data_IF_432990681158
#
_entry.id   IF_432990681158
#
_cell.length_a   1.000
_cell.length_b   1.000
_cell.length_c   1.000
_cell.angle_alpha   90.00
_cell.angle_beta   90.00
_cell.angle_gamma   90.00
#
_symmetry.space_group_name_H-M   'P 1'
#
loop_
_entity.id
_entity.type
_entity.pdbx_description
1 polymer ?
#
# COMPACT_ATOMS: atom_id res chain seq x y z
N UNK A 1 -43.96 -56.44 -69.44
CA UNK A 1 -44.22 -55.31 -69.85
C UNK A 1 -43.61 -54.26 -69.05
N UNK A 2 -42.49 -54.07 -69.75
CA UNK A 2 -41.90 -52.52 -69.81
C UNK A 2 -42.71 -51.49 -70.15
N UNK A 3 -42.20 -50.32 -69.98
CA UNK A 3 -41.63 -48.91 -70.10
C UNK A 3 -41.69 -47.94 -69.22
N UNK A 4 -40.53 -47.27 -68.72
CA UNK A 4 -39.70 -46.53 -68.95
C UNK A 4 -40.26 -44.72 -68.97
N UNK A 5 -38.69 -44.36 -68.93
CA UNK A 5 -38.46 -42.56 -68.55
C UNK A 5 -39.08 -41.77 -67.67
N UNK A 6 -38.38 -40.47 -67.57
CA UNK A 6 -36.89 -39.89 -67.19
C UNK A 6 -37.19 -39.11 -66.94
N UNK A 7 -36.19 -38.20 -66.55
CA UNK A 7 -35.38 -36.93 -66.71
C UNK A 7 -34.32 -36.32 -65.96
N UNK A 8 -33.56 -35.99 -66.71
CA UNK A 8 -32.21 -35.21 -66.20
C UNK A 8 -32.68 -34.11 -66.10
N UNK A 9 -31.77 -33.32 -65.18
CA UNK A 9 -31.25 -31.90 -64.91
C UNK A 9 -30.30 -31.85 -63.85
N UNK A 10 -28.74 -31.37 -63.88
CA UNK A 10 -28.29 -29.85 -64.26
C UNK A 10 -28.04 -29.52 -62.95
N UNK A 11 -27.54 -28.78 -62.02
CA UNK A 11 -25.88 -28.56 -62.09
C UNK A 11 -25.17 -28.05 -60.75
N UNK A 12 -23.71 -27.88 -60.61
CA UNK A 12 -23.38 -26.59 -60.20
C UNK A 12 -22.00 -27.28 -59.74
N UNK A 13 -21.00 -27.42 -59.87
CA UNK A 13 -19.47 -26.88 -59.71
C UNK A 13 -19.43 -25.46 -59.46
N UNK A 14 -18.71 -25.71 -58.43
CA UNK A 14 -17.61 -24.47 -57.31
C UNK A 14 -16.86 -25.29 -56.41
N UNK A 15 -15.87 -24.60 -56.86
CA UNK A 15 -14.82 -25.30 -55.75
C UNK A 15 -14.36 -24.58 -54.89
N UNK A 16 -13.56 -24.97 -54.31
CA UNK A 16 -12.33 -24.60 -53.42
C UNK A 16 -11.43 -25.79 -53.24
N UNK A 17 -10.08 -24.97 -54.38
CA UNK A 17 -9.03 -25.46 -53.62
C UNK A 17 -8.14 -24.77 -52.80
N UNK A 18 -8.38 -25.74 -51.17
CA UNK A 18 -7.75 -25.51 -50.30
C UNK A 18 -6.38 -26.08 -50.15
N UNK A 19 -5.03 -26.18 -50.64
CA UNK A 19 -3.93 -27.18 -50.18
C UNK A 19 -3.09 -26.22 -49.06
N UNK A 20 -2.97 -26.97 -47.99
CA UNK A 20 -2.09 -26.57 -46.76
C UNK A 20 -0.77 -26.72 -46.68
N UNK A 21 0.21 -25.66 -46.88
CA UNK A 21 1.27 -25.70 -47.49
C UNK A 21 2.45 -26.99 -45.98
N UNK A 22 3.28 -27.59 -46.83
CA UNK A 22 4.05 -28.14 -46.38
C UNK A 22 5.39 -26.84 -45.94
N UNK A 23 5.00 -26.92 -44.38
CA UNK A 23 6.29 -26.06 -44.00
C UNK A 23 7.58 -26.98 -43.41
N UNK A 24 8.55 -27.24 -44.23
CA UNK A 24 9.80 -27.54 -44.31
C UNK A 24 10.37 -26.62 -43.33
N UNK A 25 10.74 -26.98 -42.47
CA UNK A 25 12.11 -26.93 -41.49
C UNK A 25 12.87 -27.57 -41.57
N UNK A 26 13.92 -26.83 -42.67
CA UNK A 26 15.52 -27.50 -42.50
C UNK A 26 16.42 -26.85 -41.26
N UNK A 27 16.39 -27.83 -40.88
CA UNK A 27 17.65 -27.61 -39.14
C UNK A 27 19.11 -28.08 -39.87
N UNK A 28 20.10 -27.09 -40.06
CA UNK A 28 21.30 -27.16 -40.04
C UNK A 28 21.87 -28.01 -38.84
N UNK A 29 22.69 -29.16 -39.51
CA UNK A 29 23.66 -30.11 -38.53
C UNK A 29 24.89 -29.30 -38.80
N UNK A 30 25.06 -28.79 -37.70
CA UNK A 30 26.56 -27.98 -37.54
C UNK A 30 27.41 -29.49 -36.81
N UNK A 31 28.32 -29.75 -37.72
CA UNK A 31 28.99 -31.24 -37.56
C UNK A 31 30.17 -30.33 -36.98
N UNK A 32 30.45 -30.95 -35.21
CA UNK A 32 32.10 -30.72 -34.63
C UNK A 32 32.22 -32.20 -34.21
N UNK A 33 33.60 -32.44 -34.83
CA UNK A 33 33.81 -34.22 -34.78
C UNK A 33 35.41 -33.17 -33.84
N UNK A 34 35.47 -34.59 -32.67
CA UNK A 34 36.88 -34.69 -32.40
C UNK A 34 36.82 -34.27 -30.84
N UNK A 35 36.86 -35.13 -29.90
CA UNK A 35 38.21 -35.71 -28.91
C UNK A 35 37.85 -36.56 -27.63
N UNK A 36 37.87 -37.74 -27.39
CA UNK A 36 38.18 -38.20 -26.35
C UNK A 36 39.29 -37.97 -26.01
N UNK A 37 39.97 -37.44 -24.41
CA UNK A 37 40.39 -38.42 -23.93
C UNK A 37 40.06 -38.43 -22.60
N UNK A 38 40.41 -39.70 -22.28
CA UNK A 38 41.20 -40.44 -20.84
C UNK A 38 40.79 -39.61 -19.31
N UNK A 39 40.32 -40.60 -18.22
CA UNK A 39 41.23 -40.65 -17.06
C UNK A 39 41.56 -39.62 -16.33
N UNK A 40 40.91 -39.39 -14.96
CA UNK A 40 41.27 -38.47 -14.04
C UNK A 40 40.63 -38.74 -13.56
N UNK A 41 40.95 -38.98 -11.83
CA UNK A 41 39.85 -39.26 -10.32
C UNK A 41 40.44 -37.84 -9.85
N UNK A 42 39.55 -38.39 -8.81
CA UNK A 42 39.42 -37.41 -7.75
C UNK A 42 39.20 -35.68 -7.54
N UNK A 43 38.00 -35.01 -7.76
CA UNK A 43 38.13 -34.38 -6.61
C UNK A 43 36.58 -33.85 -6.10
N UNK A 44 36.38 -34.32 -5.44
CA UNK A 44 35.07 -33.34 -4.48
C UNK A 44 35.38 -31.75 -4.60
N UNK A 45 34.51 -30.83 -5.25
CA UNK A 45 34.60 -30.12 -4.84
C UNK A 45 33.87 -28.62 -5.54
N UNK A 46 32.94 -28.67 -4.40
CA UNK A 46 31.59 -27.91 -4.81
C UNK A 46 31.94 -26.66 -4.10
N UNK A 47 31.49 -25.16 -5.87
CA UNK A 47 32.38 -23.98 -5.44
C UNK A 47 31.02 -22.82 -4.23
N UNK A 48 31.75 -23.36 -3.21
CA UNK A 48 30.71 -22.33 -2.06
C UNK A 48 30.88 -21.11 -2.22
N UNK A 49 30.13 -19.93 -3.13
CA UNK A 49 30.55 -18.95 -2.73
C UNK A 49 29.70 -18.59 -1.41
N UNK A 50 30.77 -18.46 -0.45
CA UNK A 50 30.58 -17.95 0.69
C UNK A 50 30.54 -16.09 0.56
N UNK A 51 29.72 -15.65 0.24
CA UNK A 51 29.55 -14.23 0.49
C UNK A 51 29.60 -14.01 2.27
N UNK A 52 30.88 -13.31 3.02
CA UNK A 52 31.13 -13.14 3.72
C UNK A 52 30.49 -12.02 3.71
N UNK A 53 29.26 -11.91 4.79
CA UNK A 53 28.44 -11.05 5.03
C UNK A 53 28.79 -11.13 6.77
N UNK A 54 30.17 -9.72 7.43
CA UNK A 54 30.50 -9.87 8.79
C UNK A 54 29.52 -9.31 9.21
N UNK A 55 29.03 -10.01 10.59
CA UNK A 55 28.45 -9.41 11.59
C UNK A 55 29.10 -8.33 12.22
N UNK A 56 28.64 -7.23 12.09
CA UNK A 56 28.85 -6.25 12.94
C UNK A 56 28.59 -6.41 14.72
N UNK A 57 29.73 -6.35 15.39
CA UNK A 57 29.45 -6.94 16.51
C UNK A 57 29.78 -5.24 16.99
N UNK A 58 28.44 -5.09 17.38
CA UNK A 58 27.76 -3.60 18.39
C UNK A 58 27.97 -4.30 19.95
N UNK A 59 29.43 -4.51 20.52
CA UNK A 59 29.59 -3.91 21.63
C UNK A 59 28.89 -4.19 22.59
N UNK A 60 28.16 -5.39 23.61
CA UNK A 60 28.10 -5.96 24.28
C UNK A 60 28.63 -4.96 25.64
N UNK A 61 27.86 -4.44 26.75
CA UNK A 61 28.64 -3.95 27.70
C UNK A 61 29.42 -4.69 29.00
N UNK A 62 30.52 -4.35 28.96
CA UNK A 62 31.40 -4.19 30.35
C UNK A 62 31.00 -3.95 31.56
N UNK A 63 30.10 -4.51 32.34
CA UNK A 63 30.34 -3.79 33.91
C UNK A 63 31.83 -4.75 34.26
N UNK A 64 32.38 -4.18 34.42
CA UNK A 64 33.37 -4.39 35.84
C UNK A 64 35.07 -3.68 35.57
N UNK A 65 35.28 -2.43 36.87
CA UNK A 65 36.49 -2.34 36.85
C UNK A 65 36.01 -1.16 38.30
N UNK A 66 35.88 -1.70 39.16
CA UNK A 66 36.06 -0.94 40.77
C UNK A 66 37.63 -0.73 40.83
N UNK A 67 38.26 0.20 40.67
CA UNK A 67 39.26 0.89 41.55
C UNK A 67 39.03 2.44 42.28
N UNK A 68 39.18 2.04 43.47
CA UNK A 68 39.21 3.02 44.17
C UNK A 68 41.09 3.65 43.92
N UNK A 69 41.19 5.17 43.90
CA UNK A 69 42.09 5.72 44.07
C UNK A 69 42.08 6.96 44.92
N UNK A 70 42.56 7.41 45.91
CA UNK A 70 43.08 9.09 46.32
C UNK A 70 42.25 10.14 46.25
N UNK A 71 41.74 10.17 48.27
CA UNK A 71 42.15 11.17 48.17
C UNK A 71 43.21 12.38 47.93
N UNK A 72 42.54 13.40 47.77
CA UNK A 72 44.03 14.38 47.61
C UNK A 72 43.11 16.29 48.59
N UNK A 73 43.52 16.03 49.36
CA UNK A 73 43.80 17.23 50.43
C UNK A 73 44.73 18.67 50.06
N UNK A 74 43.74 19.68 49.67
CA UNK A 74 44.35 21.12 49.33
C UNK A 74 44.28 21.63 50.40
N UNK A 75 44.58 21.77 51.13
CA UNK A 75 44.43 23.07 52.03
C UNK A 75 44.78 23.86 51.65
N UNK A 76 44.46 25.06 51.46
CA UNK A 76 43.83 26.78 50.91
C UNK A 76 43.40 27.81 52.20
N UNK A 77 43.89 27.93 52.93
CA UNK A 77 43.53 28.74 53.78
C UNK A 77 43.15 30.50 54.09
N UNK A 78 42.65 30.52 54.89
CA UNK A 78 42.48 32.06 55.62
C UNK A 78 42.42 33.34 54.73
N UNK A 79 41.30 34.17 55.26
CA UNK A 79 41.14 35.40 56.00
C UNK A 79 40.24 35.89 55.99
N UNK A 80 39.91 36.14 56.99
CA UNK A 80 38.87 36.69 58.09
C UNK A 80 39.40 37.84 57.58
N UNK A 81 38.24 39.01 56.91
CA UNK A 81 39.13 40.51 56.87
C UNK A 81 37.28 41.11 57.65
N UNK A 82 36.91 41.53 58.34
CA UNK A 82 36.19 42.37 59.15
C UNK A 82 36.40 43.66 58.92
N UNK A 83 35.66 44.24 57.89
CA UNK A 83 35.18 45.65 57.55
C UNK A 83 33.65 45.62 57.52
N UNK A 84 32.86 46.50 58.25
CA UNK A 84 31.69 46.97 58.35
C UNK A 84 31.36 48.16 56.66
N UNK A 85 31.08 47.29 56.08
CA UNK A 85 30.56 48.74 55.03
C UNK A 85 29.40 48.13 53.90
N UNK A 86 28.27 48.48 53.74
CA UNK A 86 27.17 48.88 54.66
C UNK A 86 26.12 47.57 55.11
N UNK A 87 25.63 47.71 55.02
CA UNK A 87 24.43 46.76 55.95
C UNK A 87 23.28 46.90 54.53
N UNK A 88 24.04 46.66 53.03
CA UNK A 88 22.51 46.17 52.20
C UNK A 88 22.26 44.90 51.98
N UNK A 89 21.08 44.50 52.94
CA UNK A 89 20.49 43.53 52.84
C UNK A 89 21.29 41.90 52.77
N UNK A 90 21.63 41.19 53.83
CA UNK A 90 21.65 40.04 53.86
C UNK A 90 20.60 39.40 52.78
N UNK A 91 19.37 39.95 53.42
CA UNK A 91 18.11 39.00 52.87
C UNK A 91 17.74 39.72 51.30
N UNK A 92 18.55 40.69 50.58
CA UNK A 92 18.93 41.25 49.13
C UNK A 92 19.65 39.81 48.96
N UNK A 93 20.67 40.02 49.27
CA UNK A 93 22.05 38.55 48.85
C UNK A 93 21.17 37.06 49.09
N UNK A 94 20.05 36.66 50.22
CA UNK A 94 19.53 35.71 50.35
C UNK A 94 18.88 35.22 48.86
N UNK A 95 18.04 36.30 49.00
CA UNK A 95 16.84 36.63 47.60
C UNK A 95 17.81 36.16 46.56
N UNK A 96 18.44 36.98 45.66
CA UNK A 96 19.58 36.61 44.87
C UNK A 96 19.85 35.29 44.48
N UNK A 97 20.62 34.38 45.49
CA UNK A 97 20.81 33.32 45.60
C UNK A 97 19.88 31.81 45.71
N UNK A 98 18.83 32.63 46.47
CA UNK A 98 17.47 31.91 45.87
C UNK A 98 16.85 31.77 44.29
N UNK A 99 16.84 33.13 43.58
CA UNK A 99 16.60 33.05 42.73
C UNK A 99 17.48 32.39 41.37
N UNK A 100 18.66 32.17 41.85
CA UNK A 100 19.76 31.77 41.11
C UNK A 100 19.39 29.85 41.34
N UNK A 101 19.05 29.96 42.42
CA UNK A 101 19.14 28.90 42.81
C UNK A 101 17.54 27.93 41.91
N UNK A 102 16.24 28.83 41.84
CA UNK A 102 15.45 28.48 41.45
C UNK A 102 15.71 28.60 39.97
N UNK A 103 16.70 29.19 39.20
CA UNK A 103 16.93 29.29 37.64
C UNK A 103 17.57 28.04 37.26
N UNK A 104 18.65 27.62 38.48
CA UNK A 104 19.57 26.57 38.10
C UNK A 104 18.61 25.21 38.07
N UNK A 105 17.31 25.18 39.09
CA UNK A 105 16.47 24.15 39.15
C UNK A 105 15.29 24.18 37.89
N UNK A 106 15.08 25.35 37.32
CA UNK A 106 14.22 25.26 36.04
C UNK A 106 15.43 24.88 35.01
N UNK A 107 16.67 25.38 34.74
CA UNK A 107 17.32 24.49 33.88
C UNK A 107 17.49 22.68 33.85
N UNK A 108 17.94 22.81 35.30
CA UNK A 108 18.13 21.28 35.20
C UNK A 108 16.70 20.30 34.58
N UNK A 109 15.40 20.75 35.25
CA UNK A 109 14.48 20.27 34.54
C UNK A 109 14.20 20.07 33.18
N UNK A 110 14.67 21.52 32.79
CA UNK A 110 14.89 21.43 31.16
C UNK A 110 15.82 20.99 30.50
N UNK A 111 16.83 20.48 31.05
CA UNK A 111 17.67 19.54 30.50
C UNK A 111 16.88 17.65 30.79
N UNK A 112 16.76 17.20 32.19
CA UNK A 112 15.95 16.71 31.94
C UNK A 112 14.90 16.29 31.21
N UNK A 113 13.72 17.08 30.86
CA UNK A 113 12.92 16.93 29.87
C UNK A 113 13.36 16.51 28.53
N UNK A 114 14.96 17.44 27.80
CA UNK A 114 15.44 17.54 27.02
C UNK A 114 15.78 15.77 26.81
N UNK A 115 16.55 15.28 28.06
CA UNK A 115 16.89 14.19 27.64
C UNK A 115 16.34 12.62 27.99
N UNK A 116 14.92 13.26 28.64
CA UNK A 116 13.87 11.96 28.20
C UNK A 116 13.50 11.92 26.82
N UNK A 117 13.24 13.33 26.22
CA UNK A 117 12.80 12.90 24.43
C UNK A 117 13.70 12.60 23.97
N UNK A 118 15.19 13.06 23.91
CA UNK A 118 16.11 12.25 23.39
C UNK A 118 15.97 10.71 23.78
N UNK A 119 15.76 9.78 24.58
CA UNK A 119 15.81 9.06 24.99
C UNK A 119 15.10 7.76 24.52
N UNK A 120 13.80 8.49 24.26
CA UNK A 120 12.24 8.32 23.17
C UNK A 120 12.33 7.93 22.16
N UNK A 121 13.21 9.02 21.48
CA UNK A 121 13.80 9.24 20.30
C UNK A 121 14.56 8.11 19.78
N UNK A 122 15.80 7.75 20.56
CA UNK A 122 16.70 6.75 20.60
C UNK A 122 15.71 5.38 20.34
N UNK A 123 15.07 5.34 21.59
CA UNK A 123 14.25 3.91 21.76
C UNK A 123 13.54 3.58 20.28
N UNK A 124 13.29 4.60 19.69
CA UNK A 124 11.80 4.55 18.70
C UNK A 124 12.62 4.37 17.36
N UNK A 125 14.31 4.93 17.45
CA UNK A 125 15.25 4.83 16.29
C UNK A 125 15.57 2.77 16.50
N UNK A 126 16.05 2.83 17.43
CA UNK A 126 15.93 1.38 17.96
C UNK A 126 14.98 0.15 17.23
N UNK A 127 13.99 0.79 17.22
CA UNK A 127 12.74 -0.51 16.98
C UNK A 127 12.85 -0.18 15.76
N UNK A 128 12.93 0.89 14.81
CA UNK A 128 12.82 0.86 13.43
C UNK A 128 14.10 0.14 12.90
N UNK A 129 14.88 0.11 13.37
CA UNK A 129 15.97 -0.75 12.93
C UNK A 129 15.97 -2.09 12.98
N UNK A 130 15.47 -2.69 14.39
CA UNK A 130 14.91 -4.51 14.47
C UNK A 130 13.97 -4.55 13.33
N UNK A 131 13.04 -3.68 13.73
CA UNK A 131 12.02 -3.80 12.51
C UNK A 131 12.48 -4.24 10.61
N UNK A 132 13.39 -3.10 10.51
CA UNK A 132 13.74 -3.21 9.32
C UNK A 132 14.84 -4.07 9.07
N UNK A 133 15.69 -4.68 9.99
CA UNK A 133 16.78 -6.19 9.96
C UNK A 133 15.44 -7.15 9.98
N UNK A 134 14.45 -6.98 10.76
CA UNK A 134 13.26 -8.54 10.75
C UNK A 134 12.87 -8.63 9.38
N UNK A 135 12.54 -7.70 8.32
CA UNK A 135 12.09 -7.60 7.36
C UNK A 135 13.44 -8.29 6.14
N UNK A 136 13.89 -7.18 6.33
CA UNK A 136 15.35 -7.91 5.52
C UNK A 136 15.53 -9.30 5.46
N UNK A 137 15.42 -10.14 6.91
CA UNK A 137 16.06 -11.55 7.17
C UNK A 137 14.84 -12.49 6.55
N UNK A 138 13.81 -11.71 6.72
CA UNK A 138 12.22 -12.24 6.55
C UNK A 138 12.43 -12.71 4.90
N UNK A 139 12.80 -11.67 4.12
CA UNK A 139 12.86 -11.50 2.65
C UNK A 139 14.02 -12.37 1.49
N UNK A 140 15.25 -12.25 2.52
CA UNK A 140 16.20 -13.40 2.24
C UNK A 140 15.65 -14.40 2.90
N UNK A 141 15.20 -15.47 3.65
CA UNK A 141 14.33 -16.20 4.09
C UNK A 141 13.77 -16.80 2.82
N UNK A 142 12.54 -15.90 2.67
CA UNK A 142 11.74 -16.81 1.32
C UNK A 142 12.33 -16.62 0.04
N UNK A 143 13.31 -15.64 0.06
CA UNK A 143 13.92 -15.92 -1.51
C UNK A 143 14.60 -17.57 -1.01
N UNK A 144 15.13 -17.71 -0.23
CA UNK A 144 16.34 -18.96 -0.08
C UNK A 144 15.36 -20.01 0.12
N UNK A 145 13.74 -19.61 0.62
CA UNK A 145 12.74 -21.06 0.92
C UNK A 145 12.33 -21.57 -0.55
N UNK A 146 12.55 -20.43 -1.71
CA UNK A 146 11.69 -20.35 -2.85
C UNK A 146 12.93 -21.27 -3.94
N UNK A 147 14.08 -20.80 -3.75
CA UNK A 147 15.24 -21.91 -4.48
C UNK A 147 15.31 -23.17 -3.90
N UNK A 148 15.08 -23.28 -2.55
CA UNK A 148 15.53 -24.60 -2.11
C UNK A 148 14.15 -25.71 -3.21
N UNK A 149 13.06 -24.92 -3.02
CA UNK A 149 11.47 -25.69 -3.80
C UNK A 149 11.99 -25.57 -5.26
N UNK A 150 12.40 -24.84 -5.89
CA UNK A 150 12.95 -25.28 -7.70
C UNK A 150 13.82 -26.35 -7.41
N UNK A 151 14.89 -26.15 -6.88
CA UNK A 151 15.82 -27.27 -6.91
C UNK A 151 15.49 -28.73 -6.76
N UNK A 152 14.45 -28.72 -5.55
CA UNK A 152 13.82 -29.85 -5.16
C UNK A 152 13.00 -30.11 -6.59
N UNK A 153 12.06 -29.43 -7.07
CA UNK A 153 11.27 -29.80 -8.28
C UNK A 153 11.74 -29.99 -9.49
N UNK A 154 13.03 -29.34 -10.13
CA UNK A 154 13.83 -29.82 -10.70
C UNK A 154 14.61 -30.93 -10.37
N UNK A 155 14.86 -31.50 -9.49
CA UNK A 155 15.07 -32.67 -9.58
C UNK A 155 14.63 -34.02 -9.70
N UNK A 156 13.15 -33.22 -9.04
CA UNK A 156 12.18 -34.59 -9.10
C UNK A 156 11.51 -34.97 -10.71
N UNK A 157 11.92 -33.79 -11.29
CA UNK A 157 11.71 -33.66 -12.85
C UNK A 157 12.70 -34.56 -13.97
N UNK A 158 13.89 -34.64 -13.17
CA UNK A 158 15.07 -34.97 -13.75
C UNK A 158 15.17 -36.70 -13.20
N UNK A 159 14.79 -37.03 -12.20
CA UNK A 159 14.28 -38.26 -11.99
C UNK A 159 13.09 -39.02 -12.26
N UNK A 160 12.10 -38.09 -12.80
CA UNK A 160 10.92 -38.62 -14.00
C UNK A 160 11.93 -38.93 -15.03
N UNK A 161 12.18 -38.27 -15.64
CA UNK A 161 12.85 -38.22 -17.00
C UNK A 161 13.71 -39.07 -17.11
N UNK A 162 14.65 -39.49 -16.03
CA UNK A 162 15.93 -40.72 -16.04
C UNK A 162 15.25 -41.73 -15.69
N UNK A 163 13.85 -42.22 -15.09
CA UNK A 163 13.29 -43.01 -15.17
C UNK A 163 12.50 -43.52 -16.25
N UNK A 164 11.72 -42.69 -16.95
CA UNK A 164 10.61 -42.64 -18.36
C UNK A 164 12.19 -43.33 -19.11
N UNK A 165 13.02 -42.86 -19.18
CA UNK A 165 14.39 -42.91 -20.51
C UNK A 165 15.18 -44.54 -20.28
N UNK A 166 14.95 -44.83 -18.72
CA UNK A 166 15.26 -46.32 -18.38
C UNK A 166 13.85 -47.36 -18.79
N UNK A 167 13.00 -46.86 -18.59
CA UNK A 167 11.89 -47.89 -19.25
C UNK A 167 11.39 -48.21 -20.48
N UNK A 168 11.69 -47.06 -21.23
CA UNK A 168 12.03 -46.96 -22.79
C UNK A 168 12.95 -47.43 -23.35
N UNK A 169 14.07 -47.31 -22.97
CA UNK A 169 15.28 -48.40 -23.19
C UNK A 169 15.21 -49.72 -23.05
N UNK A 170 14.25 -50.34 -21.56
CA UNK A 170 14.05 -52.00 -21.60
C UNK A 170 13.05 -52.09 -22.32
N UNK A 171 12.14 -51.67 -22.55
CA UNK A 171 10.94 -51.86 -23.71
C UNK A 171 11.39 -51.79 -25.09
N UNK A 172 12.36 -50.98 -25.32
CA UNK A 172 13.25 -51.14 -26.82
C UNK A 172 13.86 -52.58 -26.94
N UNK A 173 14.83 -52.98 -25.78
CA UNK A 173 15.70 -53.99 -25.74
C UNK A 173 14.72 -55.47 -25.77
N UNK A 174 13.49 -55.64 -25.01
CA UNK A 174 12.38 -56.16 -24.93
C UNK A 174 11.87 -56.16 -26.22
N UNK A 175 11.64 -55.45 -26.89
CA UNK A 175 11.19 -55.74 -28.74
C UNK A 175 12.07 -56.36 -29.91
N UNK A 176 13.28 -55.76 -29.29
CA UNK A 176 14.73 -55.99 -29.96
C UNK A 176 14.58 -57.62 -29.92
N UNK A 177 14.27 -58.16 -28.55
CA UNK A 177 14.62 -59.49 -28.14
C UNK A 177 13.52 -60.38 -28.90
N UNK A 178 12.32 -59.43 -28.94
CA UNK A 178 10.81 -60.33 -29.24
C UNK A 178 11.36 -60.94 -30.43
N UNK A 179 11.82 -59.62 -31.70
CA UNK A 179 11.85 -59.56 -32.81
C UNK A 179 13.01 -60.81 -33.09
N UNK A 180 14.29 -60.65 -32.84
CA UNK A 180 15.20 -61.60 -32.94
C UNK A 180 14.69 -63.11 -32.55
N UNK A 181 14.03 -63.03 -31.88
CA UNK A 181 12.73 -64.48 -31.91
C UNK A 181 12.36 -64.89 -32.28
N UNK A 182 11.37 -64.04 -33.36
CA UNK A 182 10.92 -64.45 -34.33
C UNK A 182 11.29 -64.60 -35.41
N UNK A 183 12.39 -63.61 -35.84
CA UNK A 183 13.20 -63.62 -36.95
C UNK A 183 13.72 -65.18 -36.81
N UNK A 184 14.49 -66.23 -35.46
CA UNK A 184 15.15 -67.43 -35.52
C UNK A 184 14.14 -68.49 -35.63
N UNK A 185 12.87 -67.74 -35.14
CA UNK A 185 11.98 -68.89 -35.29
C UNK A 185 11.41 -68.94 -36.89
N UNK A 186 11.11 -67.91 -37.31
CA UNK A 186 11.18 -68.45 -38.72
C UNK A 186 12.05 -68.95 -39.68
N UNK A 187 13.27 -68.67 -39.53
CA UNK A 187 14.62 -69.45 -40.07
C UNK A 187 14.91 -70.84 -39.72
N UNK A 188 13.88 -71.09 -38.81
CA UNK A 188 14.09 -72.73 -38.58
C UNK A 188 12.90 -73.23 -39.02
N UNK A 189 11.79 -72.45 -39.68
CA UNK A 189 10.33 -72.74 -39.82
C UNK A 189 10.72 -73.17 -41.31
N UNK A 190 11.74 -72.11 -41.96
CA UNK A 190 12.32 -72.06 -43.65
C UNK A 190 13.19 -73.26 -43.84
N UNK A 191 14.41 -73.31 -42.74
CA UNK A 191 15.39 -74.98 -43.10
C UNK A 191 14.34 -76.31 -43.24
N UNK A 192 13.04 -76.47 -42.97
CA UNK A 192 12.06 -77.11 -42.94
C UNK A 192 11.31 -77.71 -43.91
N UNK A 193 11.59 -76.41 -45.17
CA UNK A 193 10.74 -76.63 -46.61
C UNK A 193 11.60 -77.54 -47.46
N UNK A 194 11.25 -78.20 -48.12
CA UNK A 194 11.88 -79.17 -49.06
C UNK A 194 11.11 -78.43 -50.71
N UNK A 195 12.07 -77.39 -51.48
CA UNK A 195 11.55 -77.00 -52.38
C UNK A 195 10.85 -77.42 -53.46
N UNK A 196 11.02 -78.78 -53.56
CA UNK A 196 10.89 -79.85 -54.70
C UNK A 196 9.63 -80.01 -54.65
N UNK A 197 8.72 -80.31 -53.71
CA UNK A 197 7.34 -80.34 -53.49
C UNK A 197 6.26 -79.25 -53.35
N UNK A 198 6.89 -77.92 -53.37
CA UNK A 198 5.46 -76.95 -53.24
C UNK A 198 5.69 -76.41 -54.77
N UNK A 199 6.06 -76.40 -55.68
CA UNK A 199 6.01 -76.18 -56.78
C UNK A 199 5.09 -77.19 -58.04
N UNK A 200 4.90 -78.31 -57.77
CA UNK A 200 4.21 -78.74 -58.47
C UNK A 200 2.96 -78.66 -58.53
N UNK A 201 1.52 -78.47 -59.46
CA UNK A 201 0.73 -77.90 -59.53
C UNK A 201 -0.31 -78.90 -59.01
N UNK A 202 -1.63 -79.10 -58.21
CA UNK A 202 -2.36 -80.24 -57.99
C UNK A 202 -3.06 -80.71 -58.86
N UNK A 203 -3.31 -80.40 -59.56
CA UNK A 203 -3.50 -81.51 -61.34
C UNK A 203 -1.90 -82.22 -61.29
N UNK A 204 -1.04 -81.95 -61.47
CA UNK A 204 0.05 -82.88 -61.42
C UNK A 204 0.48 -83.35 -60.78
N UNK A 205 0.00 -83.49 -59.09
CA UNK A 205 -0.02 -84.05 -58.09
C UNK A 205 -0.92 -85.70 -58.39
N UNK A 206 -2.58 -85.19 -58.66
CA UNK A 206 -3.54 -85.97 -59.23
C UNK A 206 -2.98 -86.77 -60.18
N UNK A 207 -2.62 -86.45 -61.50
CA UNK A 207 -1.57 -86.96 -62.03
C UNK A 207 -0.54 -87.77 -62.05
N UNK A 208 0.07 -87.47 -61.18
CA UNK A 208 1.11 -88.58 -60.79
C UNK A 208 0.77 -90.03 -60.06
N UNK A 209 -0.41 -89.80 -59.20
CA UNK A 209 -1.06 -90.23 -58.27
C UNK A 209 -2.05 -91.13 -59.46
N UNK A 210 -1.96 -90.91 -60.38
CA UNK A 210 -3.33 -91.79 -61.28
C UNK A 210 -2.05 -92.64 -62.52
N UNK A 211 -1.22 -92.03 -62.77
CA UNK A 211 -0.01 -92.88 -63.33
C UNK A 211 0.83 -93.50 -62.59
N UNK A 212 0.55 -93.55 -61.08
CA UNK A 212 1.73 -94.51 -60.43
C UNK A 212 1.53 -95.41 -60.37
N UNK A 213 3.06 -96.43 -61.04
CA UNK A 213 2.51 -98.08 -60.61
C UNK A 213 2.91 -98.72 -59.14
N UNK A 214 3.30 -97.52 -58.75
CA UNK A 214 4.00 -98.20 -57.02
C UNK A 214 3.27 -97.37 -55.83
N UNK A 215 2.73 -98.33 -54.96
CA UNK A 215 2.03 -97.65 -53.37
C UNK A 215 3.23 -96.60 -53.42
N UNK A 216 4.42 -96.45 -53.32
CA UNK A 216 5.31 -95.36 -52.69
C UNK A 216 5.21 -93.91 -53.59
N UNK A 217 5.38 -94.00 -55.01
CA UNK A 217 4.87 -93.14 -55.90
C UNK A 217 3.10 -92.01 -55.17
N UNK A 218 2.29 -93.27 -54.88
CA UNK A 218 1.18 -92.47 -54.52
C UNK A 218 1.13 -91.92 -52.98
N UNK A 219 2.05 -92.63 -52.27
CA UNK A 219 2.30 -92.29 -50.75
C UNK A 219 2.82 -90.66 -50.74
N UNK A 220 3.91 -90.36 -51.62
CA UNK A 220 4.97 -89.22 -51.81
C UNK A 220 4.07 -88.18 -52.58
N UNK A 221 3.19 -88.73 -53.61
CA UNK A 221 2.20 -87.30 -53.77
C UNK A 221 1.03 -86.93 -53.03
N UNK A 222 0.68 -87.96 -52.36
CA UNK A 222 -0.75 -88.04 -51.37
C UNK A 222 -0.28 -86.99 -50.33
N UNK A 223 1.00 -87.65 -49.70
CA UNK A 223 1.16 -86.57 -48.77
C UNK A 223 1.73 -85.07 -48.91
N UNK A 224 2.04 -84.63 -50.32
CA UNK A 224 2.35 -83.70 -50.20
C UNK A 224 0.68 -82.45 -50.31
N UNK A 225 -0.18 -83.14 -51.22
CA UNK A 225 -1.96 -83.12 -51.47
C UNK A 225 -2.30 -82.88 -49.95
N UNK A 226 -1.92 -83.72 -49.08
CA UNK A 226 -2.78 -84.27 -47.54
C UNK A 226 -2.08 -82.49 -46.94
N UNK A 227 -0.87 -82.32 -47.21
CA UNK A 227 -0.16 -81.32 -46.20
C UNK A 227 -0.18 -80.23 -46.91
N UNK A 228 -0.91 -79.51 -48.22
CA UNK A 228 -1.39 -78.29 -48.97
C UNK A 228 -3.00 -78.47 -48.68
N UNK A 229 -3.83 -79.21 -48.20
CA UNK A 229 -4.87 -79.23 -47.70
C UNK A 229 -5.18 -78.64 -46.27
N UNK A 230 -4.01 -79.54 -45.49
CA UNK A 230 -3.88 -78.82 -44.31
C UNK A 230 -3.44 -77.60 -44.14
N UNK A 231 -2.63 -77.04 -44.66
CA UNK A 231 -2.01 -75.69 -45.10
C UNK A 231 -3.42 -74.72 -45.51
N UNK A 232 -3.92 -75.14 -46.19
CA UNK A 232 -5.12 -74.37 -46.45
C UNK A 232 -6.69 -74.04 -45.69
N UNK A 233 -6.74 -75.05 -44.85
CA UNK A 233 -7.35 -75.04 -43.83
C UNK A 233 -7.03 -74.08 -42.72
N UNK A 234 -5.47 -74.41 -42.26
CA UNK A 234 -5.09 -73.92 -41.17
C UNK A 234 -5.21 -72.28 -41.71
N UNK A 235 -4.81 -71.75 -42.66
CA UNK A 235 -4.82 -70.30 -43.53
C UNK A 235 -6.38 -70.05 -43.51
N UNK A 236 -7.14 -70.83 -43.71
CA UNK A 236 -8.66 -70.21 -43.69
C UNK A 236 -8.94 -69.89 -42.32
N UNK A 237 -8.84 -70.75 -41.70
CA UNK A 237 -9.00 -70.81 -39.57
C UNK A 237 -7.87 -69.60 -39.01
N UNK A 238 -6.95 -69.27 -40.00
CA UNK A 238 -5.89 -68.19 -39.36
C UNK A 238 -6.96 -66.14 -39.56
N UNK A 239 -7.34 -66.63 -40.99
CA UNK A 239 -7.32 -65.59 -41.36
C UNK A 239 -8.86 -65.02 -41.04
N UNK A 240 -10.08 -65.88 -40.45
CA UNK A 240 -11.09 -66.12 -39.61
C UNK A 240 -10.77 -65.15 -38.09
N UNK A 241 -9.54 -65.89 -37.77
CA UNK A 241 -9.66 -65.39 -36.59
C UNK A 241 -8.52 -64.46 -36.84
N UNK A 242 -8.00 -63.54 -37.10
CA UNK A 242 -7.37 -62.55 -37.66
C UNK A 242 -8.88 -61.93 -37.45
N UNK A 243 -10.05 -62.10 -38.65
CA UNK A 243 -10.77 -61.12 -38.90
C UNK A 243 -11.93 -60.85 -37.24
N UNK A 244 -12.05 -62.06 -37.17
CA UNK A 244 -12.95 -61.66 -36.10
C UNK A 244 -11.93 -60.88 -34.95
N UNK A 245 -10.97 -61.16 -34.33
CA UNK A 245 -9.79 -60.21 -33.74
C UNK A 245 -10.11 -59.04 -33.99
N UNK A 246 -9.96 -58.70 -35.46
CA UNK A 246 -10.11 -57.01 -35.77
C UNK A 246 -11.31 -56.17 -35.56
N UNK A 247 -12.53 -56.97 -35.71
CA UNK A 247 -13.61 -56.63 -35.32
C UNK A 247 -14.09 -56.63 -34.18
N UNK A 248 -13.40 -56.83 -33.17
CA UNK A 248 -13.34 -57.15 -31.64
C UNK A 248 -12.68 -55.88 -31.20
N UNK A 249 -11.70 -55.27 -31.83
CA UNK A 249 -10.37 -54.74 -31.48
C UNK A 249 -11.26 -52.86 -32.31
N UNK A 250 -12.09 -52.85 -32.91
CA UNK A 250 -12.44 -52.06 -33.42
C UNK A 250 -13.70 -51.60 -33.19
N UNK A 251 -14.57 -52.63 -32.29
CA UNK A 251 -15.59 -52.76 -31.43
C UNK A 251 -15.04 -51.78 -30.01
N UNK A 252 -14.16 -51.89 -29.80
CA UNK A 252 -13.77 -51.58 -27.85
C UNK A 252 -13.19 -50.69 -28.44
N UNK A 253 -12.63 -50.09 -29.68
CA UNK A 253 -12.11 -49.06 -29.97
C UNK A 253 -13.30 -48.08 -30.10
N UNK A 254 -14.38 -48.24 -30.82
CA UNK A 254 -15.59 -47.47 -30.93
C UNK A 254 -16.39 -47.15 -29.27
N UNK A 255 -16.39 -48.48 -28.47
CA UNK A 255 -16.57 -47.91 -27.51
C UNK A 255 -16.34 -47.07 -26.27
N UNK A 256 -14.81 -47.50 -26.47
CA UNK A 256 -13.76 -46.39 -26.06
C UNK A 256 -13.81 -44.47 -26.23
N UNK A 257 -14.09 -44.58 -27.58
CA UNK A 257 -14.51 -43.51 -28.13
C UNK A 257 -15.51 -43.02 -27.69
N UNK A 258 -16.84 -44.12 -27.45
CA UNK A 258 -18.13 -43.19 -27.15
C UNK A 258 -18.30 -42.95 -25.65
N UNK A 259 -17.21 -44.02 -24.55
CA UNK A 259 -17.21 -43.72 -23.21
C UNK A 259 -16.19 -42.33 -22.51
N UNK A 260 -14.74 -41.80 -24.14
CA UNK A 260 -14.60 -40.61 -23.89
C UNK A 260 -15.26 -39.48 -24.28
N UNK A 261 -16.39 -39.82 -25.26
CA UNK A 261 -17.56 -38.43 -25.48
C UNK A 261 -18.47 -38.26 -24.34
N UNK A 262 -18.63 -39.48 -24.12
CA UNK A 262 -19.86 -38.84 -22.75
C UNK A 262 -18.72 -38.50 -21.21
N UNK A 263 -17.83 -38.68 -21.02
CA UNK A 263 -16.85 -38.20 -20.12
C UNK A 263 -17.16 -36.40 -20.66
N UNK A 264 -16.15 -36.40 -22.00
CA UNK A 264 -16.25 -34.55 -22.45
C UNK A 264 -17.45 -33.76 -22.35
N UNK A 265 -18.35 -34.66 -22.36
CA UNK A 265 -19.78 -34.08 -21.97
C UNK A 265 -20.20 -33.95 -21.00
N UNK A 266 -19.78 -34.67 -19.65
CA UNK A 266 -20.53 -34.51 -18.39
C UNK A 266 -19.40 -33.60 -17.83
N UNK A 267 -18.60 -32.82 -18.23
CA UNK A 267 -16.95 -32.28 -17.98
C UNK A 267 -17.81 -30.76 -18.50
N UNK A 268 -18.25 -31.20 -20.11
CA UNK A 268 -18.52 -29.70 -20.34
C UNK A 268 -20.00 -28.71 -19.78
N UNK A 269 -20.53 -30.33 -19.59
CA UNK A 269 -22.03 -29.68 -18.68
C UNK A 269 -21.69 -29.40 -17.28
N UNK A 270 -20.66 -29.55 -16.76
CA UNK A 270 -20.14 -29.14 -15.30
C UNK A 270 -19.86 -27.63 -15.37
N UNK A 271 -18.89 -27.51 -16.35
CA UNK A 271 -18.06 -26.44 -16.70
C UNK A 271 -19.11 -25.32 -17.27
N UNK A 272 -20.12 -26.10 -17.91
CA UNK A 272 -21.45 -24.42 -18.42
C UNK A 272 -22.19 -24.36 -17.04
N UNK A 273 -22.37 -25.47 -16.01
CA UNK A 273 -22.89 -25.03 -15.26
C UNK A 273 -22.36 -23.59 -13.81
N UNK A 274 -20.95 -24.49 -13.78
CA UNK A 274 -19.82 -23.74 -12.73
C UNK A 274 -19.74 -22.22 -13.46
N UNK A 275 -19.98 -22.21 -14.63
CA UNK A 275 -19.83 -20.96 -15.41
C UNK A 275 -20.94 -19.54 -15.12
N UNK A 276 -22.28 -20.72 -15.71
CA UNK A 276 -23.69 -20.17 -14.89
C UNK A 276 -23.48 -19.51 -13.46
N UNK A 277 -23.01 -20.50 -12.87
CA UNK A 277 -22.79 -20.22 -11.21
C UNK A 277 -21.72 -18.89 -10.82
N UNK A 278 -20.78 -18.47 -11.19
CA UNK A 278 -19.87 -17.52 -11.47
C UNK A 278 -20.78 -16.74 -11.95
N UNK A 279 -20.85 -16.28 -12.72
CA UNK A 279 -21.78 -15.23 -13.52
C UNK A 279 -22.76 -14.78 -12.68
N UNK A 280 -23.67 -15.31 -11.97
CA UNK A 280 -24.60 -15.04 -11.07
C UNK A 280 -23.92 -14.30 -10.00
N UNK A 281 -23.11 -14.72 -9.31
CA UNK A 281 -22.06 -14.46 -8.35
C UNK A 281 -21.65 -13.21 -8.77
N UNK A 282 -20.83 -12.71 -10.02
CA UNK A 282 -20.70 -11.77 -10.47
C UNK A 282 -21.56 -10.35 -10.61
N UNK A 283 -22.68 -10.67 -10.82
CA UNK A 283 -24.23 -10.28 -10.93
C UNK A 283 -24.34 -9.35 -9.89
N UNK A 284 -24.62 -10.24 -8.89
CA UNK A 284 -24.86 -9.95 -7.47
C UNK A 284 -23.93 -9.36 -6.37
N UNK A 285 -22.06 -9.44 -7.14
CA UNK A 285 -21.58 -8.45 -6.46
C UNK A 285 -21.28 -7.09 -6.76
N UNK A 286 -21.85 -7.24 -8.07
CA UNK A 286 -21.98 -5.82 -9.00
C UNK A 286 -23.34 -5.21 -8.80
N UNK A 287 -24.15 -5.68 -8.04
CA UNK A 287 -25.41 -5.21 -7.57
C UNK A 287 -25.14 -4.41 -6.48
N UNK A 288 -23.60 -5.25 -5.24
CA UNK A 288 -23.87 -4.64 -4.07
C UNK A 288 -22.92 -3.79 -3.75
N UNK A 289 -21.98 -3.91 -5.42
CA UNK A 289 -20.87 -2.49 -5.23
C UNK A 289 -21.28 -0.89 -5.43
N UNK A 290 -22.60 -1.05 -6.98
CA UNK A 290 -23.59 -0.57 -6.76
C UNK A 290 -24.08 0.49 -6.01
N UNK A 291 -24.87 -0.71 -4.86
CA UNK A 291 -25.53 -0.14 -3.51
C UNK A 291 -24.43 0.53 -2.73
N UNK A 292 -23.90 0.23 -2.33
CA UNK A 292 -22.36 0.88 -1.89
C UNK A 292 -21.96 2.41 -1.67
N UNK A 293 -21.75 2.49 -3.27
CA UNK A 293 -21.46 3.52 -4.02
C UNK A 293 -22.36 4.49 -3.80
N UNK A 294 -23.64 4.17 -4.46
CA UNK A 294 -24.76 5.24 -3.59
C UNK A 294 -24.62 5.72 -2.31
N UNK A 295 -24.71 4.54 -0.82
CA UNK A 295 -24.84 4.89 -0.07
C UNK A 295 -23.06 5.87 0.57
N UNK A 296 -21.84 5.77 -0.23
CA UNK A 296 -21.12 6.71 -0.08
C UNK A 296 -21.01 7.87 -0.92
N UNK A 297 -22.05 8.25 -1.70
CA UNK A 297 -22.30 9.14 -2.17
C UNK A 297 -23.39 10.02 -1.82
N UNK A 298 -24.01 9.63 -0.86
CA UNK A 298 -25.02 9.94 -0.07
C UNK A 298 -24.60 10.70 1.30
N UNK A 299 -23.61 10.04 1.94
CA UNK A 299 -22.95 10.30 3.16
C UNK A 299 -21.64 11.66 2.82
N UNK A 300 -21.16 11.50 1.86
CA UNK A 300 -20.80 12.69 0.95
C UNK A 300 -21.43 13.74 1.09
N UNK A 301 -22.81 13.62 0.47
CA UNK A 301 -23.58 14.56 0.16
C UNK A 301 -23.84 15.36 1.62
N UNK A 302 -24.57 14.61 2.58
CA UNK A 302 -24.87 14.95 4.06
C UNK A 302 -23.14 15.15 4.42
N UNK A 303 -22.22 14.60 4.74
CA UNK A 303 -21.00 15.86 5.34
C UNK A 303 -21.08 17.01 4.83
N UNK A 304 -20.80 16.97 3.09
CA UNK A 304 -20.80 18.41 2.04
C UNK A 304 -21.94 19.17 2.97
N UNK A 305 -22.86 18.65 3.24
CA UNK A 305 -23.79 20.16 3.93
C UNK A 305 -23.85 20.23 5.17
N UNK A 306 -23.32 19.20 5.84
CA UNK A 306 -23.06 20.13 7.40
C UNK A 306 -21.71 20.31 7.31
N UNK A 307 -20.52 20.51 6.59
CA UNK A 307 -19.16 21.38 6.30
C UNK A 307 -20.09 22.62 6.39
N UNK A 308 -21.05 22.90 5.27
CA UNK A 308 -21.63 24.21 5.14
C UNK A 308 -22.57 24.72 5.75
N UNK A 309 -23.08 24.51 6.74
CA UNK A 309 -23.95 24.27 8.07
C UNK A 309 -22.94 24.86 9.01
N UNK A 310 -21.60 24.21 9.57
CA UNK A 310 -21.05 24.75 10.29
C UNK A 310 -20.33 25.96 9.62
N UNK A 311 -20.20 26.18 8.89
CA UNK A 311 -18.92 27.31 7.98
C UNK A 311 -20.25 28.71 8.10
N UNK A 312 -21.68 28.59 8.06
CA UNK A 312 -22.91 29.59 8.18
C UNK A 312 -22.21 29.65 10.26
N UNK A 313 -22.77 28.81 10.61
CA UNK A 313 -22.50 29.03 12.33
C UNK A 313 -21.24 29.84 12.28
N UNK A 314 -19.98 29.53 11.94
CA UNK A 314 -19.21 30.59 11.94
C UNK A 314 -18.52 31.48 11.52
N UNK A 315 -19.85 32.16 10.82
CA UNK A 315 -20.01 33.37 10.39
C UNK A 315 -20.98 33.87 10.93
N UNK A 316 -21.51 33.14 12.03
CA UNK A 316 -22.54 34.11 12.68
C UNK A 316 -21.73 34.01 14.15
N UNK A 317 -20.96 33.08 14.11
CA UNK A 317 -20.22 33.46 15.34
C UNK A 317 -19.51 34.79 15.50
N UNK A 318 -18.56 34.51 13.91
CA UNK A 318 -17.59 36.07 13.86
C UNK A 318 -18.51 37.29 13.91
N UNK A 319 -19.51 37.14 13.61
CA UNK A 319 -20.60 38.63 13.36
C UNK A 319 -20.79 38.59 14.53
N UNK A 320 -21.36 37.84 15.71
CA UNK A 320 -21.95 38.30 16.59
C UNK A 320 -20.60 38.68 17.60
N UNK A 321 -19.17 38.37 17.57
CA UNK A 321 -18.12 38.37 18.14
C UNK A 321 -18.12 40.16 18.13
N UNK A 322 -17.89 40.46 16.28
CA UNK A 322 -17.60 41.70 16.06
C UNK A 322 -18.79 43.03 16.80
N UNK A 323 -20.17 42.43 16.85
CA UNK A 323 -21.27 43.22 17.31
C UNK A 323 -21.17 43.06 18.74
N UNK A 324 -20.80 42.20 19.66
CA UNK A 324 -19.99 42.36 21.38
C UNK A 324 -19.24 43.21 21.26
N UNK A 325 -17.84 43.22 20.36
CA UNK A 325 -16.88 43.80 20.65
C UNK A 325 -17.28 45.50 20.34
N UNK A 326 -18.05 46.06 19.54
CA UNK A 326 -18.90 47.22 18.95
C UNK A 326 -19.38 47.93 20.45
N UNK A 327 -20.47 46.97 21.05
CA UNK A 327 -21.54 47.58 22.01
C UNK A 327 -20.71 47.91 23.27
N UNK A 328 -19.30 46.83 23.59
CA UNK A 328 -18.46 47.23 24.66
C UNK A 328 -17.38 48.71 23.88
N UNK A 329 -17.13 48.86 23.42
CA UNK A 329 -16.81 50.40 22.64
C UNK A 329 -17.53 51.42 22.74
N UNK A 330 -19.15 51.09 22.41
CA UNK A 330 -20.12 52.06 22.50
C UNK A 330 -19.99 52.48 23.96
N UNK A 331 -20.59 51.03 24.87
CA UNK A 331 -20.78 51.34 26.27
C UNK A 331 -19.56 52.38 26.83
N UNK A 332 -17.82 52.07 26.77
CA UNK A 332 -16.91 53.02 27.12
C UNK A 332 -17.03 54.27 26.93
N UNK A 333 -17.19 54.96 25.54
CA UNK A 333 -17.75 56.13 25.27
C UNK A 333 -18.90 56.80 26.12
N UNK A 334 -19.43 56.01 26.10
CA UNK A 334 -21.15 56.42 26.86
C UNK A 334 -20.76 57.13 28.35
N UNK A 335 -19.69 55.71 29.05
CA UNK A 335 -19.27 55.72 30.30
C UNK A 335 -18.61 57.13 30.17
N UNK A 336 -16.99 57.25 29.06
CA UNK A 336 -16.56 58.56 29.29
C UNK A 336 -17.07 60.00 28.88
N UNK A 337 -18.40 59.77 28.20
CA UNK A 337 -18.84 61.25 27.97
C UNK A 337 -19.88 61.64 29.07
N UNK A 338 -20.00 60.84 30.08
CA UNK A 338 -21.08 60.93 31.55
C UNK A 338 -19.56 61.42 32.51
N UNK A 339 -18.26 61.10 32.18
CA UNK A 339 -17.46 61.45 33.05
C UNK A 339 -17.12 63.15 32.47
N UNK A 340 -16.97 63.49 31.60
CA UNK A 340 -16.96 64.55 30.62
C UNK A 340 -18.22 65.63 30.96
N UNK A 341 -19.42 65.31 31.25
CA UNK A 341 -20.03 65.96 31.17
C UNK A 341 -20.24 66.15 32.88
N UNK A 342 -20.01 65.31 33.57
CA UNK A 342 -19.53 65.79 34.99
C UNK A 342 -18.37 66.74 35.41
N UNK A 343 -17.91 66.71 34.95
CA UNK A 343 -16.28 67.12 34.75
C UNK A 343 -17.25 68.46 34.35
N UNK A 344 -17.86 69.19 33.38
CA UNK A 344 -18.19 69.93 32.70
C UNK A 344 -19.18 70.89 33.74
N UNK A 345 -19.89 70.21 34.38
CA UNK A 345 -20.89 70.54 35.13
C UNK A 345 -20.03 71.27 36.45
N UNK A 346 -19.05 70.73 37.00
CA UNK A 346 -18.63 71.19 37.65
C UNK A 346 -17.47 72.30 37.61
N UNK A 347 -16.91 72.34 35.81
CA UNK A 347 -16.49 73.85 35.61
C UNK A 347 -17.43 74.81 35.59
N UNK A 348 -18.93 74.65 35.00
CA UNK A 348 -19.59 75.46 35.08
C UNK A 348 -19.86 75.86 36.71
N UNK A 349 -20.46 75.28 37.72
CA UNK A 349 -20.50 75.85 39.11
C UNK A 349 -19.56 76.60 39.50
N UNK A 350 -17.90 76.13 39.18
CA UNK A 350 -16.91 76.96 39.74
C UNK A 350 -17.28 78.80 38.93
N UNK A 351 -17.56 78.35 37.91
CA UNK A 351 -17.67 79.61 36.96
C UNK A 351 -18.85 80.55 37.51
N UNK A 352 -19.89 79.81 37.89
CA UNK A 352 -21.44 80.94 38.31
C UNK A 352 -20.86 81.00 39.87
N UNK A 353 -19.82 80.32 40.95
CA UNK A 353 -19.56 80.94 42.34
C UNK A 353 -18.53 82.03 41.66
N UNK A 354 -17.57 81.44 40.98
CA UNK A 354 -16.47 83.06 40.57
C UNK A 354 -17.77 84.54 40.23
N UNK A 355 -18.55 83.89 39.50
CA UNK A 355 -19.29 85.24 39.11
C UNK A 355 -20.50 85.88 39.96
N UNK A 356 -20.54 85.15 40.72
CA UNK A 356 -21.23 85.35 41.76
C UNK A 356 -20.52 86.22 42.95
N UNK A 357 -19.14 85.70 43.23
CA UNK A 357 -18.15 86.49 43.87
C UNK A 357 -18.07 87.97 42.91
N UNK A 358 -17.88 87.84 41.62
CA UNK A 358 -17.58 89.57 41.17
C UNK A 358 -18.76 89.88 40.99
N UNK A 359 -20.00 89.47 40.97
CA UNK A 359 -21.36 90.37 41.35
C UNK A 359 -21.18 90.85 42.84
N UNK A 360 -21.03 89.96 43.63
CA UNK A 360 -20.88 90.87 44.65
C UNK A 360 -19.98 91.97 45.32
N UNK A 361 -18.91 91.67 44.75
CA UNK A 361 -17.68 92.70 44.56
C UNK A 361 -17.83 94.03 43.42
N UNK A 362 -18.55 93.71 42.67
CA UNK A 362 -19.32 95.00 41.99
C UNK A 362 -20.59 95.83 42.57
N UNK A 363 -20.96 95.31 42.99
CA UNK A 363 -21.97 95.69 44.33
C UNK A 363 -21.53 96.33 45.50
N UNK A 364 -20.59 95.84 45.92
CA UNK A 364 -19.61 96.73 47.06
C UNK A 364 -18.84 97.70 46.44
N UNK A 365 -18.41 97.70 45.38
CA UNK A 365 -17.60 98.86 44.52
C UNK A 365 -18.83 99.95 44.20
N UNK A 366 -20.00 99.46 43.97
CA UNK A 366 -21.00 100.57 43.53
C UNK A 366 -21.53 101.18 44.82
N UNK A 367 -21.51 100.61 46.19
CA UNK A 367 -21.88 101.12 47.59
C UNK A 367 -21.13 101.97 47.85
N UNK A 368 -19.74 101.88 47.56
CA UNK A 368 -18.33 102.84 47.68
C UNK A 368 -18.59 103.82 46.94
N UNK A 369 -18.57 103.79 45.78
CA UNK A 369 -18.72 104.88 45.38
C UNK A 369 -20.71 105.68 45.54
N UNK A 370 -21.33 105.35 45.84
CA UNK A 370 -22.34 105.98 46.43
C UNK A 370 -22.07 106.54 47.72
N UNK A 371 -21.73 106.34 48.66
CA UNK A 371 -20.99 106.81 49.59
C UNK A 371 -19.86 107.75 49.44
N UNK A 372 -18.78 107.79 48.52
CA UNK A 372 -17.70 108.62 47.93
C UNK A 372 -19.06 110.32 47.63
N UNK A 373 -19.90 110.10 46.49
CA UNK A 373 -20.81 110.51 46.30
C UNK A 373 -21.43 111.47 47.13
N UNK A 374 -22.09 111.17 48.38
CA UNK A 374 -22.61 111.92 49.27
C UNK A 374 -21.81 112.10 50.16
N UNK A 375 -20.91 111.80 50.34
CA UNK A 375 -19.86 112.24 51.37
C UNK A 375 -19.28 114.10 50.83
N UNK A 376 -19.13 114.05 48.76
CA UNK A 376 -19.09 114.64 48.28
C UNK A 376 -19.78 116.25 48.37
N UNK A 377 -21.76 115.71 48.37
CA UNK A 377 -22.15 116.30 48.45
C UNK A 377 -22.58 117.27 49.67
N UNK A 378 -22.60 115.96 50.89
CA UNK A 378 -22.37 117.19 52.58
C UNK A 378 -20.70 117.61 52.12
N UNK A 379 -19.81 117.97 51.65
CA UNK A 379 -18.98 118.98 51.90
C UNK A 379 -19.48 120.17 51.35
N UNK A 380 -19.64 119.80 49.82
CA UNK A 380 -20.73 121.23 49.13
C UNK A 380 -21.75 121.62 50.04
N UNK A 381 -22.80 120.72 50.76
CA UNK A 381 -23.62 121.76 51.21
C UNK A 381 -22.50 122.34 52.75
N UNK A 382 -21.69 121.78 53.72
CA UNK A 382 -20.66 122.22 54.12
C UNK A 382 -20.01 123.66 53.79
N UNK A 383 -19.39 123.40 53.09
CA UNK A 383 -19.53 124.71 51.95
C UNK A 383 -20.40 126.23 51.90
N UNK A 384 -21.23 125.53 51.08
CA UNK A 384 -22.53 126.52 51.42
C UNK A 384 -23.08 127.32 52.49
N UNK A 385 -22.81 126.47 53.73
CA UNK A 385 -23.13 126.67 54.99
C UNK A 385 -21.97 127.90 55.32
N UNK A 386 -20.98 127.35 55.50
CA UNK A 386 -19.48 128.42 55.23
C UNK A 386 -20.06 129.47 54.72
N UNK A 387 -20.24 129.72 53.59
CA UNK A 387 -20.33 131.11 52.80
C UNK A 387 -21.77 131.50 52.81
N UNK A 388 -22.29 131.41 53.52
CA UNK A 388 -23.96 131.98 54.17
C UNK A 388 -23.79 132.51 55.64
N UNK A 389 -22.64 131.54 56.52
CA UNK A 389 -22.16 132.46 57.85
C UNK A 389 -21.46 133.44 57.33
N UNK A 390 -20.57 133.43 56.19
CA UNK A 390 -19.32 134.54 56.14
C UNK A 390 -20.33 135.73 55.59
N UNK A 391 -21.52 135.30 54.84
CA UNK A 391 -22.36 136.70 54.26
C UNK A 391 -23.10 137.05 55.45
N UNK A 392 -23.84 136.03 56.47
CA UNK A 392 -24.43 136.30 57.73
C UNK A 392 -23.69 137.61 58.81
N UNK A 393 -22.37 136.86 58.54
CA UNK A 393 -21.36 138.15 59.74
C UNK A 393 -21.20 139.28 58.45
N UNK A 394 -21.24 139.38 57.47
CA UNK A 394 -20.86 140.97 56.79
C UNK A 394 -21.89 141.78 57.04
N UNK A 395 -23.11 141.11 57.06
CA UNK A 395 -24.75 141.98 57.18
C UNK A 395 -25.03 142.05 58.96
N UNK A 396 -24.45 141.47 59.46
CA UNK A 396 -24.34 141.83 61.00
C UNK A 396 -23.14 142.88 61.00
N UNK A 397 -21.92 142.59 60.74
CA UNK A 397 -21.17 143.94 60.48
C UNK A 397 -21.06 145.12 59.67
N UNK A 398 -22.41 145.25 58.65
CA UNK A 398 -22.89 146.33 58.21
C UNK A 398 -23.93 147.08 59.03
N UNK A 399 -24.79 146.09 60.02
CA UNK A 399 -26.02 146.88 60.94
C UNK A 399 -25.14 147.53 62.16
N UNK A 400 -24.00 147.03 62.05
CA UNK A 400 -23.23 147.36 63.78
C UNK A 400 -22.51 149.07 63.30
N UNK A 401 -22.30 149.64 62.37
CA UNK A 401 -21.66 150.67 61.51
C UNK A 401 -22.61 151.72 60.86
N UNK A 402 -23.75 151.98 61.37
CA UNK A 402 -24.85 152.79 61.42
C UNK A 402 -25.71 152.66 62.11
#
# INVERSE_FOLDING_TARGET
MSPEHDYLSQAHDSGDSSVPAEDSHEVRNDKLAAQSPEEAEEHSTVPSYRLHIAPSHWRKGTADSLKEDQTDTIAGGFLTSLEPAPVLDKEKNIAFLLKELDSMRDLNKKLQDKLAMKEKELETRQVDAELQESVIEALVAEKAGALVEEIYCAQRERDQAVMARLRLANEERDEALLRAMRLQQAATELENINPEENDMDLQELLNRVNGATCALTIERSGAVMADRLHKARDRMSRITAEEMSAVIEERDAALARCKRLEQDLHHLKEQSQTSANNMRHLTAENNQERALKADLELAQKERDHALEHSRKLEEEIQTLRVYYSLHKSLSQEASLREQLDSALGSYEEALRSQEGVVSLAGLHSDQLLAQLQLALAEQANMEAQLLQAREAQREAHEKVQK
#
